data_IF_398100180209
#
_entry.id   IF_398100180209
#
_cell.length_a   1.000
_cell.length_b   1.000
_cell.length_c   1.000
_cell.angle_alpha   90.00
_cell.angle_beta   90.00
_cell.angle_gamma   90.00
#
_symmetry.space_group_name_H-M   'P 1'
#
loop_
_entity.id
_entity.type
_entity.pdbx_description
1 polymer ?
#
# COMPACT_ATOMS: atom_id res chain seq x y z
N UNK A 1 31.71 4.13 4.17
CA UNK A 1 31.16 4.88 5.38
C UNK A 1 29.84 3.82 6.05
N UNK A 2 30.43 4.35 7.64
CA UNK A 2 28.89 3.61 8.25
C UNK A 2 27.86 4.93 8.22
N UNK A 3 26.71 4.79 7.98
CA UNK A 3 25.28 5.55 8.00
C UNK A 3 24.32 5.96 8.75
N UNK A 4 24.02 6.84 9.09
CA UNK A 4 22.98 6.70 9.99
C UNK A 4 21.41 7.08 9.68
N UNK A 5 20.31 6.77 9.91
CA UNK A 5 18.92 6.30 9.15
C UNK A 5 18.84 8.17 9.84
N UNK A 6 18.37 8.91 9.63
CA UNK A 6 17.65 10.49 9.54
C UNK A 6 16.07 10.32 9.30
N UNK A 7 15.73 9.70 8.19
CA UNK A 7 14.52 9.21 8.61
C UNK A 7 14.02 8.34 7.17
N UNK A 8 12.50 8.10 7.46
CA UNK A 8 12.19 7.23 6.22
C UNK A 8 10.37 7.19 6.14
N UNK A 9 10.06 6.91 4.93
CA UNK A 9 8.80 7.32 4.44
C UNK A 9 8.07 6.39 3.75
N UNK A 10 8.14 5.39 3.99
CA UNK A 10 7.21 3.85 3.26
C UNK A 10 6.35 4.30 2.68
N UNK A 11 5.35 5.32 2.51
CA UNK A 11 4.08 5.60 1.56
C UNK A 11 4.79 6.30 0.68
N UNK A 12 6.04 6.72 0.31
CA UNK A 12 6.48 7.00 -0.91
C UNK A 12 7.94 6.88 -1.42
N UNK A 13 8.40 5.71 -0.84
CA UNK A 13 9.44 4.65 -1.06
C UNK A 13 10.73 5.88 -0.48
N UNK A 14 11.09 6.45 0.01
CA UNK A 14 12.08 7.46 0.66
C UNK A 14 12.72 7.11 1.61
N UNK A 15 14.21 7.44 1.84
CA UNK A 15 14.75 7.69 3.06
C UNK A 15 15.82 8.58 2.79
N UNK A 16 16.19 8.77 3.99
CA UNK A 16 17.53 9.56 4.07
C UNK A 16 18.50 9.39 5.17
N UNK A 17 19.68 9.10 4.93
CA UNK A 17 20.97 8.48 5.51
C UNK A 17 21.63 9.52 5.26
N UNK A 18 22.61 9.92 6.92
CA UNK A 18 23.50 10.39 6.93
C UNK A 18 24.44 9.83 7.11
N UNK A 19 25.66 10.11 6.34
CA UNK A 19 26.58 9.57 6.09
C UNK A 19 27.76 9.91 7.57
N UNK A 20 28.55 9.42 8.17
CA UNK A 20 29.33 9.41 9.37
C UNK A 20 31.17 9.68 8.84
N UNK A 21 31.08 10.88 8.46
CA UNK A 21 32.64 11.17 8.02
C UNK A 21 32.61 12.48 7.84
N UNK A 22 34.74 12.66 8.40
CA UNK A 22 35.10 14.01 7.78
C UNK A 22 35.34 14.32 6.33
N UNK A 23 34.94 13.41 5.69
CA UNK A 23 35.71 14.34 4.47
C UNK A 23 34.11 14.99 3.58
N UNK A 24 34.82 15.80 3.00
CA UNK A 24 33.59 16.66 2.20
C UNK A 24 33.24 16.16 0.83
N UNK A 25 31.95 16.06 0.65
CA UNK A 25 31.53 15.17 -0.71
C UNK A 25 30.49 15.98 -1.61
N UNK A 26 30.72 15.79 -2.88
CA UNK A 26 30.51 16.99 -3.59
C UNK A 26 28.82 16.07 -4.13
N UNK A 27 28.15 17.31 -4.01
CA UNK A 27 26.70 16.37 -4.35
C UNK A 27 26.13 16.82 -5.44
N UNK A 28 25.36 16.40 -5.59
CA UNK A 28 24.21 16.58 -7.12
C UNK A 28 23.24 17.47 -6.89
N UNK A 29 22.69 17.89 -7.91
CA UNK A 29 21.89 18.82 -7.69
C UNK A 29 20.50 18.20 -8.16
N UNK A 30 19.49 19.01 -8.19
CA UNK A 30 18.10 18.44 -8.12
C UNK A 30 17.84 19.34 -8.90
N UNK A 31 17.39 18.63 -10.49
CA UNK A 31 16.54 19.37 -11.16
C UNK A 31 14.93 19.66 -10.61
N UNK A 32 14.41 19.97 -11.99
CA UNK A 32 13.28 20.25 -12.14
C UNK A 32 12.16 19.08 -12.82
N UNK A 33 12.05 18.24 -12.11
CA UNK A 33 11.05 16.86 -12.96
C UNK A 33 9.98 16.94 -13.27
N UNK A 34 9.65 18.64 -13.34
CA UNK A 34 7.99 18.94 -14.01
C UNK A 34 7.71 19.07 -15.40
N UNK A 35 9.50 19.52 -15.84
CA UNK A 35 9.98 20.64 -17.03
C UNK A 35 10.39 19.24 -18.00
N UNK A 36 10.63 18.19 -17.24
CA UNK A 36 11.35 16.82 -18.28
C UNK A 36 9.88 16.24 -19.06
N UNK A 37 10.39 16.09 -20.23
CA UNK A 37 9.17 15.83 -20.88
C UNK A 37 9.64 14.15 -21.63
N UNK A 38 8.23 13.46 -21.92
CA UNK A 38 8.38 12.31 -22.94
C UNK A 38 9.84 12.65 -24.04
N UNK A 39 10.80 11.72 -24.06
CA UNK A 39 11.26 11.81 -25.10
C UNK A 39 12.73 12.58 -24.74
N UNK A 40 12.71 13.19 -23.94
CA UNK A 40 14.24 13.48 -23.41
C UNK A 40 14.93 12.61 -22.88
N UNK A 41 16.29 12.76 -23.15
CA UNK A 41 17.21 11.77 -22.68
C UNK A 41 17.66 11.69 -21.16
N UNK A 42 17.82 10.57 -20.83
CA UNK A 42 17.98 10.26 -19.20
C UNK A 42 19.28 9.28 -19.43
N UNK A 43 20.13 9.64 -18.08
CA UNK A 43 21.36 8.97 -17.89
C UNK A 43 20.65 8.19 -16.53
N UNK A 44 20.36 6.80 -16.12
CA UNK A 44 20.63 6.22 -14.82
C UNK A 44 21.40 5.74 -14.17
N UNK A 45 22.20 6.24 -12.74
CA UNK A 45 23.88 5.73 -12.70
C UNK A 45 22.90 4.89 -11.02
N UNK A 46 23.73 3.60 -10.74
CA UNK A 46 23.96 2.62 -9.71
C UNK A 46 24.87 1.39 -9.81
N UNK A 47 24.24 0.76 -8.54
CA UNK A 47 25.18 -0.49 -8.61
C UNK A 47 24.03 -1.96 -9.33
N UNK A 48 23.95 -2.54 -10.02
CA UNK A 48 23.01 -3.30 -10.52
C UNK A 48 23.75 -4.58 -10.59
N UNK A 49 23.23 -5.27 -9.59
CA UNK A 49 23.92 -7.04 -8.74
C UNK A 49 24.78 -6.91 -8.15
N UNK A 50 25.41 -5.45 -7.69
CA UNK A 50 26.39 -5.08 -7.01
C UNK A 50 27.97 -5.58 -8.23
N UNK A 51 27.78 -5.39 -8.77
CA UNK A 51 28.74 -5.41 -10.21
C UNK A 51 30.15 -4.35 -9.77
N UNK A 52 29.25 -3.18 -9.36
CA UNK A 52 29.70 -2.17 -9.22
C UNK A 52 29.75 -0.85 -10.22
N UNK A 53 29.82 0.87 -9.63
CA UNK A 53 29.23 2.18 -10.73
C UNK A 53 28.72 1.66 -12.00
N UNK A 54 27.89 1.53 -12.32
CA UNK A 54 27.16 1.17 -13.69
C UNK A 54 26.25 2.61 -14.04
N UNK A 55 26.59 2.80 -15.53
CA UNK A 55 25.75 3.98 -16.01
C UNK A 55 24.99 3.26 -17.39
N UNK A 56 23.88 3.72 -17.22
CA UNK A 56 22.88 3.33 -18.53
C UNK A 56 22.48 4.39 -18.89
N UNK A 57 21.58 4.81 -20.00
CA UNK A 57 21.05 5.49 -20.87
C UNK A 57 19.59 5.37 -21.48
N UNK A 58 18.92 6.29 -21.56
CA UNK A 58 17.49 5.83 -22.55
C UNK A 58 17.08 7.27 -22.81
N UNK A 59 15.60 7.23 -22.46
CA UNK A 59 14.49 8.64 -22.77
C UNK A 59 13.85 8.51 -21.64
N UNK A 60 12.44 8.98 -21.29
CA UNK A 60 11.66 9.57 -20.40
C UNK A 60 10.60 8.88 -21.41
N UNK A 61 10.03 7.76 -21.37
CA UNK A 61 9.10 6.76 -21.90
C UNK A 61 8.05 7.20 -21.84
N UNK A 62 7.40 7.71 -20.39
CA UNK A 62 6.01 8.04 -20.49
C UNK A 62 6.25 8.86 -18.70
N UNK A 63 4.81 9.63 -18.42
CA UNK A 63 4.65 9.80 -16.92
C UNK A 63 3.70 10.01 -16.31
N UNK A 64 3.66 10.05 -14.98
CA UNK A 64 2.28 9.77 -14.32
C UNK A 64 1.71 8.55 -14.35
N UNK A 65 2.38 7.31 -14.16
CA UNK A 65 2.37 6.14 -13.97
C UNK A 65 2.17 5.59 -12.45
N UNK A 66 1.11 5.27 -12.77
CA UNK A 66 0.80 4.31 -11.32
C UNK A 66 0.73 2.85 -11.79
N UNK A 67 1.74 2.30 -10.62
CA UNK A 67 2.11 0.65 -10.80
C UNK A 67 2.06 -0.08 -9.49
N UNK A 68 1.02 0.71 -8.59
CA UNK A 68 0.26 -0.20 -7.21
C UNK A 68 1.68 -0.45 -6.54
N UNK A 69 2.70 0.39 -6.31
CA UNK A 69 3.84 0.11 -5.15
C UNK A 69 4.13 0.89 -4.13
N UNK A 70 3.19 1.83 -4.64
CA UNK A 70 3.07 3.44 -3.56
C UNK A 70 1.44 3.94 -3.15
N UNK A 71 1.59 4.38 -2.31
CA UNK A 71 0.06 5.39 -1.95
C UNK A 71 0.18 6.41 -3.26
N UNK A 72 1.67 7.19 -3.02
CA UNK A 72 1.62 8.45 -4.16
C UNK A 72 2.07 8.28 -5.24
N UNK A 73 1.78 7.80 -6.67
CA UNK A 73 2.52 7.50 -7.64
C UNK A 73 2.66 7.93 -8.47
N UNK A 74 3.70 9.05 -9.05
CA UNK A 74 3.81 9.74 -10.14
C UNK A 74 5.20 9.34 -11.02
N UNK A 75 5.28 8.28 -11.57
CA UNK A 75 6.64 7.84 -11.96
C UNK A 75 7.03 8.11 -13.13
N UNK A 76 8.05 8.50 -13.22
CA UNK A 76 8.51 8.74 -14.57
C UNK A 76 9.13 6.87 -14.99
N UNK A 77 8.76 6.80 -16.27
CA UNK A 77 9.07 5.88 -16.64
C UNK A 77 10.16 5.83 -17.75
N UNK A 78 11.05 5.28 -17.78
CA UNK A 78 12.27 4.96 -18.80
C UNK A 78 12.42 3.62 -19.35
N UNK A 79 13.50 3.67 -20.65
CA UNK A 79 13.53 2.60 -21.06
C UNK A 79 15.19 2.67 -20.87
N UNK A 80 15.68 3.33 -20.32
CA UNK A 80 17.37 3.26 -19.54
C UNK A 80 17.12 1.49 -18.96
N UNK A 81 18.38 1.23 -19.30
CA UNK A 81 18.18 -0.58 -18.14
C UNK A 81 18.70 0.08 -17.06
N UNK A 82 17.21 -0.24 -15.99
CA UNK A 82 17.34 -0.29 -14.75
C UNK A 82 17.75 -2.02 -14.32
N UNK A 83 18.43 -2.22 -13.43
CA UNK A 83 18.19 -3.57 -12.41
C UNK A 83 18.18 -3.46 -10.90
N UNK A 84 17.61 -4.71 -10.25
CA UNK A 84 18.37 -4.74 -8.91
C UNK A 84 19.38 -4.12 -8.95
N UNK A 85 19.84 -3.23 -7.82
CA UNK A 85 20.87 -2.71 -7.37
C UNK A 85 21.15 -1.29 -7.62
N UNK A 86 20.09 -0.95 -8.70
CA UNK A 86 19.69 0.76 -8.86
C UNK A 86 19.26 1.28 -7.99
N UNK A 87 18.25 0.48 -7.60
CA UNK A 87 16.99 1.57 -6.96
C UNK A 87 17.69 2.22 -5.76
N UNK A 88 17.04 3.53 -5.37
CA UNK A 88 18.38 4.68 -4.77
C UNK A 88 18.87 5.35 -5.71
N UNK A 89 19.14 4.93 -7.01
CA UNK A 89 20.34 5.58 -7.43
C UNK A 89 19.50 7.16 -8.69
N UNK A 90 20.48 7.58 -8.44
CA UNK A 90 19.71 8.78 -9.65
C UNK A 90 19.84 8.77 -11.06
N UNK A 91 18.21 9.38 -11.34
CA UNK A 91 18.20 9.56 -12.86
C UNK A 91 18.54 10.83 -13.22
N UNK A 92 19.72 11.26 -14.15
CA UNK A 92 19.67 12.40 -14.25
C UNK A 92 19.12 13.05 -15.99
N UNK A 93 19.04 14.44 -16.27
CA UNK A 93 18.87 14.83 -17.23
C UNK A 93 20.46 15.45 -17.95
N UNK A 94 20.15 15.64 -19.42
CA UNK A 94 21.72 15.95 -20.08
C UNK A 94 22.75 17.31 -19.52
N UNK A 95 21.61 17.46 -18.42
CA UNK A 95 23.09 18.76 -17.63
C UNK A 95 23.11 18.14 -16.37
N UNK A 96 22.98 16.84 -16.17
CA UNK A 96 23.38 16.40 -14.90
C UNK A 96 22.72 16.34 -13.77
N UNK A 97 21.87 17.01 -13.74
CA UNK A 97 20.79 17.33 -12.17
C UNK A 97 19.36 16.18 -12.31
N UNK A 98 19.44 15.55 -11.29
CA UNK A 98 18.37 14.49 -10.77
C UNK A 98 17.46 14.97 -11.04
N UNK A 99 16.86 14.29 -11.73
CA UNK A 99 15.20 14.63 -12.72
C UNK A 99 14.23 13.47 -11.56
N UNK A 100 14.81 12.18 -11.10
CA UNK A 100 14.29 10.95 -10.57
C UNK A 100 15.17 9.84 -9.50
N UNK A 101 14.67 9.46 -9.06
CA UNK A 101 15.47 8.55 -8.11
C UNK A 101 14.57 7.03 -8.24
N UNK A 102 15.92 6.48 -8.99
CA UNK A 102 15.18 5.13 -9.59
C UNK A 102 14.69 3.75 -8.55
N UNK A 103 13.47 3.33 -8.84
CA UNK A 103 12.91 2.61 -7.54
C UNK A 103 12.40 0.59 -7.92
N UNK A 104 12.04 1.18 -9.31
CA UNK A 104 11.52 -0.23 -9.29
C UNK A 104 11.53 -0.53 -11.00
N UNK A 105 11.35 -1.67 -11.49
CA UNK A 105 10.99 -2.53 -12.75
C UNK A 105 9.95 -3.26 -13.30
N UNK A 106 9.57 -3.17 -14.36
CA UNK A 106 8.57 -4.26 -14.65
C UNK A 106 9.40 -5.65 -15.38
N UNK A 107 9.64 -6.44 -14.98
CA UNK A 107 10.27 -7.60 -15.91
C UNK A 107 11.05 -8.85 -14.17
N UNK A 108 10.82 -9.81 -14.89
CA UNK A 108 11.50 -11.03 -14.17
C UNK A 108 12.81 -11.25 -14.26
N UNK A 109 13.75 -11.14 -13.12
CA UNK A 109 14.84 -11.18 -13.22
C UNK A 109 15.92 -9.86 -13.96
N UNK A 110 15.17 -9.12 -14.72
CA UNK A 110 16.14 -7.54 -15.27
C UNK A 110 15.26 -6.92 -16.16
N UNK A 111 16.06 -5.76 -16.61
CA UNK A 111 15.28 -4.79 -17.07
C UNK A 111 14.63 -5.12 -18.45
N UNK A 112 13.41 -4.68 -19.07
CA UNK A 112 12.99 -4.82 -20.57
C UNK A 112 12.83 -3.75 -21.16
N UNK A 113 13.60 -2.85 -20.63
CA UNK A 113 13.18 -1.29 -21.16
C UNK A 113 12.06 -0.58 -20.76
N UNK A 114 11.22 -0.91 -19.30
CA UNK A 114 10.37 -0.46 -18.47
C UNK A 114 11.03 -0.34 -17.20
N UNK A 115 11.72 1.00 -16.82
CA UNK A 115 11.65 1.13 -15.80
C UNK A 115 11.02 2.57 -14.94
N UNK A 116 10.91 2.32 -13.68
CA UNK A 116 10.67 3.78 -12.79
C UNK A 116 11.15 4.67 -11.71
N UNK A 117 11.01 5.86 -11.89
CA UNK A 117 11.71 6.44 -11.29
C UNK A 117 10.36 7.66 -9.97
N UNK A 118 10.99 7.52 -9.08
CA UNK A 118 9.96 8.76 -8.18
C UNK A 118 10.66 10.16 -8.73
N UNK A 119 9.71 11.40 -8.95
CA UNK A 119 10.24 12.28 -9.91
C UNK A 119 11.37 13.04 -8.73
N UNK A 120 12.23 13.91 -8.91
CA UNK A 120 12.52 14.87 -8.20
C UNK A 120 12.10 15.90 -7.34
N UNK A 121 10.92 16.42 -7.69
CA UNK A 121 10.16 17.26 -7.07
C UNK A 121 9.45 16.95 -5.66
N UNK A 122 8.80 15.46 -6.38
CA UNK A 122 7.93 15.32 -5.63
C UNK A 122 9.06 14.49 -4.06
N UNK A 123 10.35 13.63 -4.71
CA UNK A 123 11.13 13.25 -3.69
C UNK A 123 11.76 14.47 -2.80
N UNK A 124 11.93 15.54 -3.31
CA UNK A 124 12.61 16.90 -2.73
C UNK A 124 11.41 17.39 -1.36
N UNK A 125 10.18 17.52 -1.45
CA UNK A 125 9.30 17.53 -0.69
C UNK A 125 9.30 16.64 0.49
N UNK A 126 9.59 15.32 0.33
CA UNK A 126 9.67 14.09 1.31
C UNK A 126 11.43 14.47 2.13
N UNK A 127 12.13 14.88 1.41
CA UNK A 127 13.66 14.52 1.80
C UNK A 127 13.72 15.87 3.17
N UNK A 128 13.09 17.02 2.62
CA UNK A 128 13.29 18.14 2.98
C UNK A 128 12.55 17.80 4.33
N UNK A 129 11.40 17.15 4.51
CA UNK A 129 10.96 16.60 5.65
C UNK A 129 11.03 16.33 6.51
N UNK A 130 12.07 15.03 6.35
CA UNK A 130 12.44 13.99 7.15
C UNK A 130 13.94 14.51 7.30
N UNK A 131 14.60 14.96 6.52
CA UNK A 131 15.49 16.03 6.98
C UNK A 131 15.16 17.05 8.52
N UNK A 132 14.52 17.84 8.39
CA UNK A 132 13.56 18.86 9.15
C UNK A 132 12.97 18.26 10.41
N UNK A 133 12.43 17.27 9.78
CA UNK A 133 10.93 16.75 11.82
C UNK A 133 11.65 15.02 11.69
N UNK A 134 12.51 14.23 11.14
CA UNK A 134 13.00 13.36 11.26
C UNK A 134 11.81 12.21 10.60
N UNK A 135 10.58 12.29 10.20
CA UNK A 135 8.89 12.01 9.80
C UNK A 135 8.60 13.35 8.93
N UNK A 136 7.55 12.01 8.22
CA UNK A 136 6.58 13.07 7.17
C UNK A 136 5.29 13.69 7.62
N UNK A 137 4.70 14.72 7.41
CA UNK A 137 3.30 16.01 7.84
C UNK A 137 2.92 15.47 6.59
N UNK A 138 2.05 14.74 6.36
CA UNK A 138 0.90 15.37 5.46
C UNK A 138 -0.52 15.57 5.55
N UNK A 139 -0.82 16.62 4.96
CA UNK A 139 -2.15 17.08 4.50
C UNK A 139 -3.07 16.03 4.74
N UNK A 140 -4.27 16.24 5.00
CA UNK A 140 -5.18 15.18 5.72
C UNK A 140 -6.83 15.69 5.49
N UNK A 141 -7.39 14.90 4.87
CA UNK A 141 -8.76 15.53 4.33
C UNK A 141 -9.84 14.23 4.99
N UNK A 142 -9.24 13.27 5.29
CA UNK A 142 -10.79 12.44 5.47
C UNK A 142 -11.22 12.07 4.82
N UNK A 143 -11.44 11.91 3.62
CA UNK A 143 -12.19 11.25 3.04
C UNK A 143 -11.97 10.10 1.97
N UNK A 144 -12.23 9.20 1.56
CA UNK A 144 -12.68 7.79 1.42
C UNK A 144 -13.21 8.04 -0.31
N UNK A 145 -12.35 7.67 -1.42
CA UNK A 145 -12.86 8.42 -2.51
C UNK A 145 -12.59 7.22 -3.85
N UNK A 146 -13.38 7.46 -5.10
CA UNK A 146 -13.36 6.29 -5.89
C UNK A 146 -13.33 7.45 -7.50
N UNK A 147 -13.46 6.85 -8.37
CA UNK A 147 -13.04 7.79 -9.61
C UNK A 147 -14.80 7.96 -10.05
N UNK A 148 -14.62 9.33 -10.74
CA UNK A 148 -16.20 9.29 -11.17
C UNK A 148 -16.11 8.56 -12.17
N UNK A 149 -16.73 7.61 -12.94
CA UNK A 149 -16.89 6.96 -14.49
C UNK A 149 -18.04 7.52 -15.05
N UNK A 150 -17.91 7.18 -16.16
CA UNK A 150 -18.58 8.20 -17.13
C UNK A 150 -19.96 8.01 -16.61
N UNK A 151 -20.92 7.06 -16.47
CA UNK A 151 -21.95 6.03 -15.94
C UNK A 151 -22.26 7.50 -14.72
N UNK A 152 -21.36 7.67 -13.84
CA UNK A 152 -21.64 8.37 -12.57
C UNK A 152 -21.73 10.16 -13.04
N UNK A 153 -21.02 10.56 -13.96
CA UNK A 153 -20.87 11.90 -14.62
C UNK A 153 -22.32 12.08 -15.37
N UNK A 154 -22.89 11.41 -16.07
CA UNK A 154 -24.23 11.48 -16.90
C UNK A 154 -25.41 11.35 -15.85
N UNK A 155 -25.29 10.36 -14.67
CA UNK A 155 -26.66 11.09 -13.96
C UNK A 155 -26.18 11.97 -13.29
N UNK A 156 -25.22 12.29 -12.41
CA UNK A 156 -24.81 13.53 -12.23
C UNK A 156 -24.89 14.51 -12.75
N UNK A 157 -24.80 14.45 -14.29
CA UNK A 157 -25.62 15.81 -15.21
C UNK A 157 -23.94 16.43 -14.79
N UNK A 158 -22.26 16.01 -14.80
CA UNK A 158 -21.20 16.55 -14.79
C UNK A 158 -20.89 16.42 -16.26
N UNK A 159 -20.62 17.82 -16.74
CA UNK A 159 -19.84 18.00 -18.20
C UNK A 159 -19.15 17.15 -18.55
N UNK A 160 -17.92 16.29 -17.81
CA UNK A 160 -17.59 15.29 -18.51
C UNK A 160 -16.65 14.64 -16.97
N UNK A 161 -16.39 13.11 -17.09
CA UNK A 161 -16.30 12.04 -15.80
C UNK A 161 -15.12 12.92 -15.31
N UNK A 162 -14.57 13.86 -14.34
CA UNK A 162 -13.72 14.24 -13.57
C UNK A 162 -13.68 14.38 -12.14
N UNK A 163 -12.60 14.78 -11.44
CA UNK A 163 -12.58 15.18 -10.00
C UNK A 163 -12.64 13.73 -9.57
N UNK A 164 -12.81 13.73 -8.08
CA UNK A 164 -12.95 12.53 -7.02
C UNK A 164 -14.12 12.37 -6.18
N UNK A 165 -14.80 11.09 -6.72
CA UNK A 165 -16.39 10.94 -5.70
C UNK A 165 -16.23 10.84 -4.49
N UNK A 166 -16.69 11.00 -3.00
CA UNK A 166 -16.40 10.43 -2.27
C UNK A 166 -17.57 9.79 -1.86
N UNK A 167 -16.85 8.68 -1.63
CA UNK A 167 -17.35 7.37 -1.34
C UNK A 167 -17.73 7.36 0.28
N UNK A 168 -17.14 8.03 0.92
CA UNK A 168 -17.18 7.93 2.91
C UNK A 168 -16.64 9.47 3.52
N UNK A 169 -16.55 9.74 4.36
CA UNK A 169 -15.99 10.48 5.22
C UNK A 169 -15.93 10.53 6.75
N UNK A 170 -14.91 10.17 6.87
CA UNK A 170 -14.56 10.11 8.35
C UNK A 170 -15.26 10.71 9.41
N UNK A 171 -15.46 10.34 10.46
CA UNK A 171 -15.77 10.92 11.63
C UNK A 171 -15.26 11.58 12.14
N UNK A 172 -15.39 13.33 12.56
CA UNK A 172 -14.60 13.77 13.07
C UNK A 172 -12.77 14.39 12.39
N UNK A 173 -13.53 14.27 11.01
CA UNK A 173 -12.54 14.65 10.66
C UNK A 173 -12.33 16.08 9.51
N UNK A 174 -11.58 16.85 9.12
CA UNK A 174 -11.52 17.79 8.41
C UNK A 174 -12.61 17.99 7.18
N UNK A 175 -13.18 17.03 6.57
CA UNK A 175 -14.04 16.87 5.56
C UNK A 175 -15.54 17.02 6.48
N UNK A 176 -15.41 15.95 7.62
CA UNK A 176 -16.95 16.00 7.89
C UNK A 176 -17.04 16.97 8.76
N UNK A 177 -16.22 18.14 9.64
CA UNK A 177 -16.46 18.94 10.02
C UNK A 177 -16.80 20.47 9.14
N UNK A 178 -16.02 20.23 7.72
CA UNK A 178 -16.51 21.33 6.78
C UNK A 178 -17.99 20.85 6.18
N UNK A 179 -18.71 20.06 6.33
CA UNK A 179 -19.82 19.24 6.12
C UNK A 179 -20.25 18.97 4.58
N UNK A 180 -18.64 18.41 4.13
CA UNK A 180 -18.62 16.99 2.90
C UNK A 180 -19.17 15.81 3.16
N UNK A 181 -19.57 15.49 2.25
CA UNK A 181 -20.59 14.44 2.45
C UNK A 181 -20.52 13.11 1.47
N UNK A 182 -20.93 11.93 1.65
CA UNK A 182 -20.73 11.07 0.50
C UNK A 182 -21.55 11.32 -0.46
N UNK A 183 -21.15 11.21 -1.47
CA UNK A 183 -21.69 11.28 -3.29
C UNK A 183 -21.44 12.90 -3.62
N UNK A 184 -20.97 13.82 -2.68
CA UNK A 184 -20.14 14.99 -3.35
C UNK A 184 -18.91 14.73 -3.93
N UNK A 185 -19.28 15.31 -5.24
CA UNK A 185 -17.65 15.11 -6.51
C UNK A 185 -16.73 15.98 -5.97
N UNK A 186 -15.42 15.67 -5.67
CA UNK A 186 -14.81 16.89 -5.67
C UNK A 186 -13.52 17.33 -6.71
N UNK A 187 -13.56 18.96 -7.20
CA UNK A 187 -13.63 18.96 -8.61
C UNK A 187 -12.24 19.69 -8.66
N UNK A 188 -12.10 20.71 -7.55
CA UNK A 188 -11.16 21.68 -7.17
C UNK A 188 -10.23 21.69 -5.83
N UNK A 189 -9.30 21.47 -5.36
CA UNK A 189 -8.26 21.74 -4.41
C UNK A 189 -7.46 22.78 -4.26
N UNK A 190 -8.01 23.88 -3.60
CA UNK A 190 -6.88 25.10 -3.19
C UNK A 190 -6.72 25.92 -4.65
N UNK A 191 -7.57 25.92 -5.75
CA UNK A 191 -7.02 26.45 -7.06
C UNK A 191 -6.76 25.59 -7.69
N UNK A 192 -6.33 24.60 -7.50
CA UNK A 192 -5.67 22.61 -8.75
C UNK A 192 -6.96 22.39 -8.64
N UNK A 193 -7.59 22.28 -10.27
CA UNK A 193 -8.25 21.25 -10.96
C UNK A 193 -7.69 19.74 -10.45
N UNK A 194 -9.03 19.14 -10.48
CA UNK A 194 -8.72 17.75 -10.12
C UNK A 194 -9.58 16.83 -11.11
N UNK A 195 -8.26 16.61 -12.19
CA UNK A 195 -9.05 15.70 -13.41
C UNK A 195 -9.54 14.76 -13.20
N UNK A 196 -7.97 13.57 -12.25
CA UNK A 196 -8.12 12.53 -12.17
C UNK A 196 -8.28 12.45 -10.60
N UNK A 197 -8.91 11.14 -10.28
CA UNK A 197 -9.33 11.48 -9.04
C UNK A 197 -8.00 10.63 -8.02
N UNK A 198 -7.06 10.03 -8.79
CA UNK A 198 -4.99 10.10 -8.17
C UNK A 198 -4.49 10.94 -7.85
N UNK A 199 -5.03 12.40 -8.58
CA UNK A 199 -4.40 13.54 -8.22
C UNK A 199 -4.95 14.03 -7.28
N UNK A 200 -5.78 14.63 -6.33
CA UNK A 200 -6.27 14.39 -5.34
C UNK A 200 -5.47 14.20 -4.06
N UNK A 201 -5.33 13.17 -4.32
CA UNK A 201 -4.48 12.20 -2.75
C UNK A 201 -3.45 13.11 -2.49
N UNK A 202 -2.86 12.96 -4.03
CA UNK A 202 -0.95 13.57 -3.93
C UNK A 202 -1.06 15.51 -3.47
N UNK A 203 -1.87 15.99 -3.82
CA UNK A 203 -1.86 17.51 -3.69
C UNK A 203 -1.99 17.54 -2.30
N UNK A 204 -3.28 17.07 -1.75
CA UNK A 204 -3.50 16.65 -0.20
C UNK A 204 -2.28 16.45 0.18
N UNK A 205 -1.88 15.61 0.45
CA UNK A 205 -0.61 14.79 1.16
C UNK A 205 0.61 16.16 1.02
N UNK A 206 0.61 16.85 0.08
CA UNK A 206 1.93 17.60 -0.57
C UNK A 206 1.50 19.05 0.46
N UNK A 207 0.42 19.58 0.77
CA UNK A 207 -0.36 20.33 1.09
C UNK A 207 0.34 20.61 2.91
N UNK A 208 0.53 21.74 3.18
CA UNK A 208 0.83 22.00 5.05
C UNK A 208 -0.39 21.56 5.87
N UNK A 209 0.00 20.96 6.81
CA UNK A 209 -1.11 20.94 8.07
C UNK A 209 -1.21 22.17 8.24
N UNK A 210 -2.64 21.59 8.55
CA UNK A 210 -2.89 23.09 9.69
C UNK A 210 -3.23 24.57 8.24
N UNK A 211 -3.32 24.18 6.78
CA UNK A 211 -3.30 25.06 5.93
C UNK A 211 -5.06 25.19 5.35
N UNK A 212 -5.41 26.37 5.73
CA UNK A 212 -7.19 26.34 5.53
C UNK A 212 -6.90 26.10 3.79
N UNK A 213 -7.61 25.36 3.22
CA UNK A 213 -7.91 25.48 1.89
C UNK A 213 -9.47 25.55 1.13
N UNK A 214 -9.16 26.28 -0.15
CA UNK A 214 -10.87 26.28 -0.29
C UNK A 214 -10.71 24.86 -1.79
N UNK A 215 -12.27 24.02 -1.06
CA UNK A 215 -12.48 22.33 -1.75
C UNK A 215 -13.88 23.13 -1.96
N UNK A 216 -14.21 22.72 -3.65
CA UNK A 216 -15.22 23.03 -4.68
C UNK A 216 -15.55 21.54 -5.13
N UNK A 217 -16.66 21.46 -4.84
CA UNK A 217 -17.48 20.16 -4.73
C UNK A 217 -18.65 20.18 -5.25
N UNK A 218 -18.85 19.39 -6.22
CA UNK A 218 -20.56 19.34 -7.23
C UNK A 218 -21.01 18.52 -6.20
N UNK A 219 -22.58 19.24 -5.66
CA UNK A 219 -23.59 18.21 -4.78
C UNK A 219 -24.78 18.97 -5.49
N UNK A 220 -25.92 17.74 -5.94
CA UNK A 220 -27.03 17.78 -6.30
C UNK A 220 -26.85 18.85 -7.56
N UNK A 221 -26.06 18.78 -8.50
CA UNK A 221 -25.90 19.23 -9.71
C UNK A 221 -25.42 20.98 -9.46
N UNK A 222 -24.48 21.09 -8.45
CA UNK A 222 -24.10 22.14 -8.60
C UNK A 222 -23.10 22.50 -7.60
N UNK A 223 -22.07 23.75 -7.86
CA UNK A 223 -20.89 23.40 -7.40
C UNK A 223 -21.19 24.23 -6.06
N UNK A 224 -20.52 24.29 -5.04
CA UNK A 224 -20.16 24.24 -3.47
C UNK A 224 -18.73 24.21 -3.51
N UNK A 225 -18.35 25.81 -2.59
CA UNK A 225 -16.96 25.65 -2.49
C UNK A 225 -17.37 25.52 -0.67
N UNK A 226 -16.16 25.16 -0.15
CA UNK A 226 -16.05 24.81 1.30
C UNK A 226 -14.81 25.00 1.74
N UNK A 227 -14.90 25.60 2.86
CA UNK A 227 -13.27 26.15 2.99
C UNK A 227 -13.08 24.99 4.35
N UNK A 228 -11.84 24.32 4.23
CA UNK A 228 -11.09 23.37 5.13
C UNK A 228 -9.68 23.47 5.80
N UNK A 229 -9.73 23.39 6.98
CA UNK A 229 -8.68 22.99 7.66
C UNK A 229 -7.95 22.08 7.89
N UNK A 230 -6.72 21.78 6.87
CA UNK A 230 -6.63 20.30 6.95
C UNK A 230 -6.08 19.71 8.24
N UNK A 231 -6.12 18.15 8.51
CA UNK A 231 -5.75 17.73 9.27
C UNK A 231 -4.42 17.22 8.81
N UNK A 232 -3.50 16.34 9.92
CA UNK A 232 -2.12 15.56 9.51
C UNK A 232 -3.03 14.06 9.59
N UNK A 233 -2.60 13.74 8.33
CA UNK A 233 -2.73 12.11 8.14
C UNK A 233 -1.71 11.46 9.05
N UNK A 234 -0.72 11.56 9.76
CA UNK A 234 -0.26 10.51 10.35
C UNK A 234 -0.46 10.75 11.72
N UNK A 235 -1.21 11.33 12.35
CA UNK A 235 -2.27 11.46 13.61
C UNK A 235 -3.49 11.19 13.50
N UNK A 236 -4.10 11.25 12.47
CA UNK A 236 -5.46 10.73 12.09
C UNK A 236 -5.83 9.08 13.08
N UNK A 237 -6.76 8.94 13.41
CA UNK A 237 -7.66 8.01 13.61
C UNK A 237 -7.02 6.78 13.03
N UNK A 238 -7.26 6.77 11.44
CA UNK A 238 -7.63 6.28 10.40
C UNK A 238 -5.89 5.73 10.01
N UNK A 239 -5.13 6.24 10.60
CA UNK A 239 -3.58 5.67 10.58
C UNK A 239 -3.14 5.27 11.42
N UNK A 240 -3.91 5.54 12.75
CA UNK A 240 -3.09 5.02 13.88
C UNK A 240 -3.43 3.42 13.34
N UNK A 241 -4.73 3.20 13.18
CA UNK A 241 -5.18 1.85 12.86
C UNK A 241 -4.44 1.12 12.70
N UNK A 242 -3.58 1.64 11.35
CA UNK A 242 -2.66 1.40 10.51
C UNK A 242 -1.30 1.52 10.66
N UNK A 243 -0.81 1.92 11.76
CA UNK A 243 0.46 2.12 12.53
C UNK A 243 0.21 1.07 13.56
N UNK A 244 -0.77 0.64 14.09
CA UNK A 244 -1.09 -0.48 14.79
C UNK A 244 -1.54 -2.04 14.52
N UNK A 245 -1.06 -2.20 12.77
CA UNK A 245 -0.54 -3.84 12.88
C UNK A 245 1.05 -3.16 13.17
N UNK A 246 0.96 -3.43 14.40
CA UNK A 246 2.31 -4.88 15.19
C UNK A 246 2.77 -5.90 14.07
N UNK A 247 3.87 -5.73 13.88
CA UNK A 247 4.13 -7.58 13.65
C UNK A 247 3.45 -8.35 14.50
N UNK A 248 2.31 -8.83 13.85
CA UNK A 248 1.51 -10.18 14.73
C UNK A 248 2.67 -11.15 14.61
N UNK A 249 3.24 -11.28 15.97
CA UNK A 249 3.92 -12.45 16.54
C UNK A 249 2.88 -13.37 16.00
N UNK A 250 3.42 -14.50 15.36
CA UNK A 250 2.40 -14.95 14.27
C UNK A 250 2.25 -16.34 15.63
N UNK A 251 1.45 -15.67 16.05
CA UNK A 251 0.78 -17.04 17.24
C UNK A 251 0.29 -18.10 16.98
N UNK A 252 1.56 -19.31 17.11
CA UNK A 252 0.90 -20.59 17.10
C UNK A 252 0.63 -20.99 18.37
N UNK A 253 -1.00 -21.62 18.00
CA UNK A 253 -1.75 -22.48 19.02
C UNK A 253 -1.94 -23.33 19.15
N UNK A 254 -1.48 -24.09 20.05
CA UNK A 254 -1.49 -25.43 20.21
C UNK A 254 -3.18 -26.08 20.47
N UNK A 255 -3.39 -27.35 19.10
CA UNK A 255 -5.09 -27.22 19.68
C UNK A 255 -4.75 -29.04 19.99
N UNK A 256 -4.87 -29.56 21.58
CA UNK A 256 -4.75 -30.36 21.64
C UNK A 256 -5.15 -31.32 21.41
N UNK A 257 -6.47 -31.38 21.52
CA UNK A 257 -7.45 -32.59 21.02
C UNK A 257 -7.41 -33.02 19.48
N UNK A 258 -6.81 -32.40 18.78
CA UNK A 258 -6.05 -32.55 17.39
C UNK A 258 -4.81 -32.90 17.20
N UNK A 259 -3.68 -32.31 18.38
CA UNK A 259 -2.44 -32.58 18.64
C UNK A 259 -2.07 -32.23 17.22
N UNK A 260 -2.35 -31.04 16.92
CA UNK A 260 -1.77 -30.08 15.85
C UNK A 260 -1.47 -28.32 16.56
N UNK A 261 -0.31 -27.66 15.67
CA UNK A 261 -0.38 -26.26 15.85
C UNK A 261 -1.12 -25.82 14.54
N UNK A 262 -1.73 -24.39 14.92
CA UNK A 262 -2.25 -23.79 14.03
C UNK A 262 -1.84 -22.15 14.35
N UNK A 263 -2.26 -21.68 13.20
CA UNK A 263 -2.10 -19.96 13.32
C UNK A 263 -3.50 -19.49 12.65
N UNK A 264 -3.86 -17.70 12.45
CA UNK A 264 -4.64 -17.34 12.04
C UNK A 264 -4.46 -17.58 10.24
N UNK A 265 -5.39 -17.66 9.65
CA UNK A 265 -4.96 -17.26 8.65
C UNK A 265 -4.44 -15.58 7.87
N UNK A 266 -3.74 -15.07 7.15
CA UNK A 266 -3.85 -13.80 7.48
C UNK A 266 -3.87 -13.16 5.79
N UNK A 267 -4.20 -12.06 5.64
CA UNK A 267 -4.55 -11.33 4.54
C UNK A 267 -3.42 -11.63 3.35
N UNK A 268 -1.83 -11.69 3.81
CA UNK A 268 -0.89 -12.42 2.51
C UNK A 268 -1.39 -13.83 2.33
N UNK A 269 -1.68 -14.63 3.33
CA UNK A 269 -2.10 -16.29 2.58
C UNK A 269 -3.03 -16.13 1.26
N UNK A 270 -4.05 -14.87 2.14
CA UNK A 270 -5.30 -15.09 0.74
C UNK A 270 -4.58 -14.33 -0.24
N UNK A 271 -4.28 -13.77 -0.77
CA UNK A 271 -3.55 -12.96 -1.67
C UNK A 271 -2.51 -13.99 -2.43
N UNK A 272 -1.66 -14.63 -1.47
CA UNK A 272 -0.82 -15.55 -2.46
C UNK A 272 -1.19 -16.48 -2.94
N UNK A 273 -2.39 -17.26 -2.23
CA UNK A 273 -3.30 -18.57 -2.64
C UNK A 273 -4.30 -17.92 -3.25
N UNK A 274 -4.62 -16.57 -3.69
CA UNK A 274 -6.03 -16.32 -4.67
C UNK A 274 -6.93 -17.13 -3.80
N UNK A 275 -7.41 -16.92 -2.29
CA UNK A 275 -8.31 -17.37 -1.97
C UNK A 275 -9.32 -15.60 -2.20
N UNK A 276 -10.87 -16.32 -1.97
CA UNK A 276 -11.49 -14.98 -1.76
C UNK A 276 -11.73 -14.31 -0.72
N UNK A 277 -11.53 -13.25 -0.91
CA UNK A 277 -11.44 -12.07 0.13
C UNK A 277 -11.95 -11.35 1.33
N UNK A 278 -12.46 -12.81 1.73
CA UNK A 278 -13.31 -13.03 2.99
C UNK A 278 -13.14 -14.39 3.45
N UNK A 279 -11.92 -14.92 2.89
CA UNK A 279 -12.19 -16.48 3.57
C UNK A 279 -11.33 -16.34 5.20
N UNK A 280 -12.40 -17.00 6.61
CA UNK A 280 -11.39 -17.04 7.37
C UNK A 280 -10.87 -18.31 7.78
N UNK A 281 -10.13 -19.11 8.33
CA UNK A 281 -9.60 -20.14 8.90
C UNK A 281 -8.06 -19.98 9.72
N UNK A 282 -7.71 -21.62 10.19
CA UNK A 282 -6.57 -21.43 10.94
C UNK A 282 -5.35 -22.36 9.24
N UNK A 283 -4.63 -21.76 9.61
CA UNK A 283 -3.27 -22.65 9.00
C UNK A 283 -2.93 -23.75 9.75
N UNK A 284 -2.58 -25.15 9.19
CA UNK A 284 -2.15 -26.24 10.02
C UNK A 284 -0.73 -25.94 10.01
N UNK A 285 -0.12 -26.10 11.20
CA UNK A 285 1.59 -25.46 10.98
C UNK A 285 2.54 -26.36 11.17
N UNK A 286 1.80 -27.48 11.80
CA UNK A 286 2.53 -28.58 12.47
C UNK A 286 1.18 -29.71 12.98
N UNK A 287 1.61 -31.14 12.40
CA UNK A 287 0.47 -32.47 12.79
C UNK A 287 1.48 -33.16 13.48
N UNK A 288 1.03 -33.45 14.67
CA UNK A 288 1.68 -34.65 15.15
C UNK A 288 1.67 -36.10 14.57
N UNK A 289 1.97 -37.17 14.27
CA UNK A 289 2.27 -38.42 13.89
C UNK A 289 1.15 -39.12 14.29
N UNK A 290 0.39 -38.99 15.44
CA UNK A 290 -0.77 -39.29 16.12
C UNK A 290 -2.06 -38.35 16.11
N UNK A 291 -2.10 -37.88 15.34
CA UNK A 291 -3.09 -37.11 15.13
C UNK A 291 -3.84 -37.56 14.42
N UNK A 292 -5.55 -37.27 15.08
CA UNK A 292 -5.99 -37.69 14.14
C UNK A 292 -7.00 -37.39 12.69
N UNK A 293 -5.70 -36.76 12.54
CA UNK A 293 -6.19 -35.66 11.02
C UNK A 293 -4.64 -35.90 10.67
N UNK A 294 -3.94 -36.82 11.07
CA UNK A 294 -2.25 -37.56 10.30
C UNK A 294 -1.97 -36.95 8.67
N UNK A 295 -3.48 -37.35 7.66
CA UNK A 295 -3.80 -37.35 6.31
C UNK A 295 -3.42 -35.67 5.88
N UNK A 296 -3.68 -34.92 6.48
CA UNK A 296 -3.74 -33.31 6.36
C UNK A 296 -2.28 -33.41 6.08
N UNK A 297 -2.21 -32.39 5.26
CA UNK A 297 -0.80 -31.78 5.16
C UNK A 297 -0.77 -29.83 6.10
N UNK A 298 0.60 -29.82 6.52
CA UNK A 298 1.40 -28.29 6.96
C UNK A 298 0.48 -27.97 5.65
N UNK A 299 0.52 -26.20 6.05
CA UNK A 299 -0.47 -25.17 5.12
C UNK A 299 -1.38 -25.78 4.80
N UNK A 300 -2.42 -26.84 5.37
CA UNK A 300 -3.72 -27.01 4.51
C UNK A 300 -4.60 -26.15 6.10
N UNK A 301 -5.80 -25.42 5.19
CA UNK A 301 -6.40 -24.07 6.07
C UNK A 301 -7.94 -24.77 6.78
N UNK A 302 -8.21 -24.93 7.78
CA UNK A 302 -9.39 -25.13 8.34
C UNK A 302 -9.96 -23.94 8.74
N UNK A 303 -11.14 -23.87 7.84
CA UNK A 303 -12.48 -23.09 7.30
C UNK A 303 -13.25 -23.15 8.10
N UNK A 304 -14.01 -24.29 8.31
CA UNK A 304 -15.14 -24.55 9.21
C UNK A 304 -15.27 -25.57 10.43
N UNK A 305 -15.87 -25.45 11.39
CA UNK A 305 -16.23 -26.40 12.21
C UNK A 305 -17.53 -26.60 12.42
N UNK A 306 -18.15 -28.30 12.48
CA UNK A 306 -19.67 -28.50 12.34
C UNK A 306 -20.26 -27.14 12.06
N UNK A 307 -19.99 -26.62 10.31
CA UNK A 307 -20.74 -26.08 9.85
C UNK A 307 -20.65 -24.59 10.38
N UNK A 308 -20.20 -24.05 11.48
CA UNK A 308 -19.52 -22.96 12.04
C UNK A 308 -18.26 -22.48 11.33
N UNK A 309 -18.26 -21.27 10.95
CA UNK A 309 -16.99 -20.17 10.32
C UNK A 309 -15.62 -20.29 11.85
N UNK A 310 -14.78 -20.55 11.19
CA UNK A 310 -13.27 -20.60 11.76
C UNK A 310 -12.72 -19.06 12.06
N UNK A 311 -12.80 -18.31 12.67
CA UNK A 311 -11.79 -17.38 12.78
C UNK A 311 -10.36 -17.44 13.32
N UNK A 312 -10.70 -18.10 14.36
CA UNK A 312 -9.30 -18.22 15.69
C UNK A 312 -9.91 -19.48 15.70
N UNK A 313 -8.28 -20.14 16.82
CA UNK A 313 -8.07 -21.06 17.07
C UNK A 313 -9.16 -21.56 18.41
N UNK A 314 -9.90 -20.57 19.34
CA UNK A 314 -10.51 -20.48 20.67
C UNK A 314 -11.90 -20.38 19.50
N UNK A 315 -12.05 -20.50 18.38
CA UNK A 315 -13.72 -21.04 18.11
C UNK A 315 -13.76 -22.51 17.77
N UNK A 316 -12.14 -22.99 17.38
CA UNK A 316 -12.43 -24.35 17.36
C UNK A 316 -12.23 -25.31 18.09
N UNK A 317 -11.52 -24.86 19.44
CA UNK A 317 -11.50 -25.56 20.52
C UNK A 317 -12.74 -25.18 21.35
N UNK A 318 -13.71 -24.41 21.04
CA UNK A 318 -15.02 -24.39 22.03
C UNK A 318 -15.78 -25.51 21.21
N UNK A 319 -15.63 -25.35 19.72
CA UNK A 319 -16.45 -26.53 19.15
C UNK A 319 -15.75 -28.22 18.94
N UNK A 320 -14.94 -27.87 19.25
CA UNK A 320 -14.37 -29.25 20.10
C UNK A 320 -14.81 -29.91 21.28
N UNK A 321 -14.98 -28.68 21.85
CA UNK A 321 -14.74 -29.27 23.57
C UNK A 321 -16.26 -29.27 23.61
N UNK A 322 -17.38 -28.43 22.97
CA UNK A 322 -18.95 -28.62 23.00
C UNK A 322 -19.12 -30.20 22.23
N UNK A 323 -18.64 -30.62 20.72
CA UNK A 323 -18.48 -32.10 21.17
C UNK A 323 -18.58 -33.11 21.74
N UNK A 324 -17.52 -33.00 22.80
CA UNK A 324 -16.98 -33.70 23.16
C UNK A 324 -17.85 -33.97 24.69
N UNK A 325 -18.63 -32.94 25.22
CA UNK A 325 -19.37 -32.73 26.02
C UNK A 325 -20.88 -33.30 25.84
N UNK A 326 -21.44 -33.37 24.53
CA UNK A 326 -22.25 -33.85 23.91
C UNK A 326 -21.74 -35.78 23.66
N UNK A 327 -20.92 -35.88 24.24
CA UNK A 327 -20.33 -37.60 23.34
C UNK A 327 -20.52 -37.84 21.98
N UNK A 328 -20.37 -36.82 21.37
CA UNK A 328 -20.10 -36.98 19.65
C UNK A 328 -18.85 -36.65 19.71
N UNK A 329 -18.26 -38.08 19.39
CA UNK A 329 -16.77 -38.86 19.24
C UNK A 329 -16.33 -38.20 17.66
N UNK A 330 -17.09 -37.49 16.92
CA UNK A 330 -16.48 -37.11 15.56
C UNK A 330 -17.14 -35.92 15.38
N UNK A 331 -16.77 -35.12 14.57
CA UNK A 331 -17.17 -33.39 14.50
C UNK A 331 -16.80 -33.38 13.04
N UNK A 332 -17.19 -32.68 11.95
CA UNK A 332 -17.21 -32.37 10.74
C UNK A 332 -16.39 -31.15 10.29
N UNK A 333 -15.39 -31.15 9.53
CA UNK A 333 -14.34 -30.17 9.78
C UNK A 333 -14.37 -29.61 8.00
N UNK A 334 -14.57 -28.40 7.35
CA UNK A 334 -13.93 -27.90 6.25
C UNK A 334 -12.63 -27.87 6.05
N UNK A 335 -11.40 -28.02 5.03
CA UNK A 335 -10.43 -27.53 5.24
C UNK A 335 -10.56 -27.40 3.89
N UNK A 336 -9.37 -26.19 3.28
CA UNK A 336 -8.84 -26.07 1.94
C UNK A 336 -7.56 -26.16 1.64
N UNK A 337 -7.31 -27.21 1.13
CA UNK A 337 -5.88 -28.09 0.81
C UNK A 337 -5.26 -27.14 -0.39
N UNK A 338 -3.96 -27.38 -0.37
CA UNK A 338 -2.78 -26.85 -0.95
C UNK A 338 -3.27 -26.33 -2.57
N UNK A 339 -4.13 -27.19 -3.19
CA UNK A 339 -4.48 -27.03 -4.58
C UNK A 339 -5.65 -26.02 -4.38
N UNK A 340 -5.93 -25.37 -3.12
CA UNK A 340 -6.90 -24.60 -3.06
C UNK A 340 -8.62 -25.21 -3.30
N UNK A 341 -8.76 -26.65 -2.92
CA UNK A 341 -9.91 -27.30 -3.03
C UNK A 341 -10.66 -26.89 -2.19
N UNK A 342 -11.89 -27.06 -1.36
CA UNK A 342 -12.73 -27.33 -0.41
C UNK A 342 -12.96 -28.66 -0.44
N UNK A 343 -12.61 -29.52 0.61
CA UNK A 343 -13.43 -30.34 1.38
C UNK A 343 -13.77 -30.13 2.20
N UNK A 344 -15.07 -31.47 3.00
CA UNK A 344 -15.09 -31.89 4.73
C UNK A 344 -14.65 -33.17 4.72
N UNK A 345 -14.36 -33.01 5.82
CA UNK A 345 -13.70 -34.78 6.66
C UNK A 345 -14.45 -34.54 7.55
N UNK A 346 -14.71 -35.64 8.53
CA UNK A 346 -15.11 -36.38 9.73
C UNK A 346 -13.66 -36.68 10.15
N UNK A 347 -13.75 -35.89 11.77
CA UNK A 347 -12.53 -36.12 12.47
C UNK A 347 -13.13 -36.95 13.47
N UNK A 348 -12.43 -38.17 13.98
CA UNK A 348 -12.38 -38.75 15.48
C UNK A 348 -12.14 -37.96 16.37
N UNK A 349 -12.73 -37.66 17.55
CA UNK A 349 -12.26 -37.21 18.11
C UNK A 349 -11.80 -38.38 19.35
N UNK A 350 -10.59 -38.26 20.27
CA UNK A 350 -9.98 -39.10 21.45
C UNK A 350 -10.71 -38.97 22.56
#
# INVERSE_FOLDING_TARGET
YKAKVIGADPLSDIAVLQIDSKEKFKPVKFGDSDKARIGDWVIAIGNPFGLGGTVTSGIISARNRSIGLSRYEDYIQTDASINTGNSGGPLFDMKGDVIGINTAILGKGGSIGIGFSIPSNSAKKVIDQLINFGETKRGWLGVRIQVVTKEIADIEKLDEPRGALVASVAENSPSDKAGIKAGDIILEFDGTKIKEMKELPQIVAQTEVGKKVDLKVWRNKKEITKKIKLGRLETSEDFKEKKEEKKEKIEITEIKSLKVSVRVLTSQDIALRKLPNQTTGLVLTNISQDSPINYLKVNDIIVEAQKKKIKSAKDLELIINQAIKSNQNTILIAIINQQNQRRYIGVKLD
#
